data_IF_060512133812
#
_entry.id   IF_060512133812
#
_cell.length_a   1.000
_cell.length_b   1.000
_cell.length_c   1.000
_cell.angle_alpha   90.00
_cell.angle_beta   90.00
_cell.angle_gamma   90.00
#
_symmetry.space_group_name_H-M   'P 1'
#
loop_
_entity.id
_entity.type
_entity.pdbx_description
1 polymer ?
#
# COMPACT_ATOMS: atom_id res chain seq x y z
N UNK A 1 20.70 6.36 -10.21
CA UNK A 1 20.47 5.02 -9.60
C UNK A 1 21.38 3.85 -9.17
N UNK A 2 22.78 4.06 -9.56
CA UNK A 2 23.90 3.78 -8.62
C UNK A 2 23.98 3.78 -6.78
N UNK A 3 24.19 4.82 -6.57
CA UNK A 3 24.01 5.76 -5.36
C UNK A 3 22.69 5.82 -4.89
N UNK A 4 21.57 5.45 -5.90
CA UNK A 4 20.28 5.11 -5.14
C UNK A 4 19.51 4.24 -4.53
N UNK A 5 18.55 4.53 -2.82
CA UNK A 5 18.60 3.14 -2.21
C UNK A 5 17.64 2.65 -2.77
N UNK A 6 17.17 0.99 -2.71
CA UNK A 6 16.40 0.43 -3.12
C UNK A 6 14.93 0.74 -2.67
N UNK A 7 14.60 1.30 -1.80
CA UNK A 7 13.72 2.00 -0.91
C UNK A 7 13.04 2.88 -1.53
N UNK A 8 14.27 3.91 -2.13
CA UNK A 8 13.87 5.15 -2.92
C UNK A 8 13.91 4.70 -4.48
N UNK A 9 14.66 3.96 -5.24
CA UNK A 9 13.69 3.61 -6.86
C UNK A 9 12.69 2.98 -6.40
N UNK A 10 12.04 2.35 -5.38
CA UNK A 10 10.66 1.57 -5.64
C UNK A 10 9.40 2.32 -5.11
N UNK A 11 9.98 3.52 -4.51
CA UNK A 11 9.49 4.62 -3.88
C UNK A 11 8.75 5.43 -5.55
N UNK A 12 10.18 5.71 -6.36
CA UNK A 12 10.36 6.75 -7.40
C UNK A 12 9.80 5.59 -8.58
N UNK A 13 9.13 4.50 -8.97
CA UNK A 13 8.92 3.42 -9.99
C UNK A 13 8.93 1.96 -9.10
N UNK A 14 7.42 1.62 -8.45
CA UNK A 14 7.15 0.27 -8.04
C UNK A 14 7.96 -0.77 -8.63
N UNK A 15 7.47 -0.02 -10.03
CA UNK A 15 8.22 -1.29 -11.30
C UNK A 15 9.49 -1.84 -10.92
N UNK A 16 10.12 -0.92 -10.65
CA UNK A 16 11.77 -1.65 -10.25
C UNK A 16 11.70 -2.76 -9.08
N UNK A 17 10.65 -2.89 -8.16
CA UNK A 17 10.58 -3.68 -7.24
C UNK A 17 10.43 -5.40 -8.02
N UNK A 18 9.46 -5.30 -9.09
CA UNK A 18 9.81 -6.76 -9.90
C UNK A 18 11.08 -7.23 -10.44
N UNK A 19 11.68 -6.39 -11.08
CA UNK A 19 13.21 -6.17 -11.20
C UNK A 19 14.14 -7.01 -10.68
N UNK A 20 13.92 -6.12 -9.36
CA UNK A 20 14.66 -6.28 -8.19
C UNK A 20 14.59 -7.99 -7.25
N UNK A 21 12.86 -8.06 -7.15
CA UNK A 21 12.83 -9.70 -6.72
C UNK A 21 13.61 -10.77 -7.87
N UNK A 22 13.52 -10.30 -9.13
CA UNK A 22 14.15 -11.21 -9.85
C UNK A 22 15.98 -11.88 -9.77
N UNK A 23 15.91 -10.64 -9.66
CA UNK A 23 17.77 -10.21 -8.17
C UNK A 23 17.99 -11.02 -7.18
N UNK A 24 16.78 -11.39 -6.43
CA UNK A 24 16.73 -11.68 -4.95
C UNK A 24 16.69 -10.75 -4.29
N UNK A 25 16.74 -9.25 -4.81
CA UNK A 25 16.65 -8.21 -3.84
C UNK A 25 15.91 -7.35 -3.29
N UNK A 26 15.12 -8.00 -2.08
CA UNK A 26 14.42 -7.06 -1.65
C UNK A 26 14.61 -6.10 -0.49
N UNK A 27 13.75 -5.63 -0.18
CA UNK A 27 13.94 -4.53 0.95
C UNK A 27 13.91 -4.08 2.47
N UNK A 28 13.33 -5.40 2.90
CA UNK A 28 13.76 -6.26 3.76
C UNK A 28 15.08 -6.00 4.77
N UNK A 29 16.12 -6.31 3.54
CA UNK A 29 17.27 -6.89 3.50
C UNK A 29 18.37 -6.01 3.05
N UNK A 30 17.68 -5.38 1.98
CA UNK A 30 18.86 -4.55 1.48
C UNK A 30 18.32 -2.97 1.02
N UNK A 31 16.95 -3.11 1.78
CA UNK A 31 16.11 -1.27 1.46
C UNK A 31 16.82 0.06 1.72
N UNK A 32 17.68 0.06 2.55
CA UNK A 32 18.86 1.37 2.74
C UNK A 32 20.01 1.33 1.80
N UNK A 33 20.24 0.05 1.79
CA UNK A 33 21.33 0.07 0.87
C UNK A 33 21.64 0.61 -0.64
N UNK A 34 22.40 1.20 -1.41
CA UNK A 34 22.58 1.38 -2.53
C UNK A 34 22.47 0.55 -3.74
N UNK A 35 21.80 0.49 -4.56
CA UNK A 35 22.28 -0.68 -6.03
C UNK A 35 23.15 -0.97 -5.72
N UNK A 36 24.61 -0.36 -5.83
CA UNK A 36 25.66 -0.20 -5.69
C UNK A 36 26.78 -1.26 -4.99
N UNK A 37 26.42 -1.15 -3.28
CA UNK A 37 26.42 -1.86 -2.25
C UNK A 37 25.64 -2.82 -2.68
N UNK A 38 24.44 -3.24 -2.71
CA UNK A 38 24.00 -4.87 -3.44
C UNK A 38 24.19 -5.22 -3.97
N UNK A 39 25.07 -4.81 -5.58
CA UNK A 39 25.86 -5.28 -6.74
C UNK A 39 26.92 -6.00 -5.74
N UNK A 40 27.74 -5.48 -5.32
CA UNK A 40 29.33 -5.60 -4.69
C UNK A 40 29.14 -7.05 -3.73
N UNK A 41 28.01 -7.24 -2.74
CA UNK A 41 27.57 -7.99 -1.64
C UNK A 41 27.25 -9.20 -2.26
N UNK A 42 26.31 -8.91 -3.76
CA UNK A 42 25.35 -10.20 -4.07
C UNK A 42 26.22 -10.52 -5.36
N UNK A 43 27.77 -9.80 -5.76
CA UNK A 43 28.36 -10.54 -6.87
C UNK A 43 27.74 -9.92 -8.16
N UNK A 44 26.34 -9.45 -8.14
CA UNK A 44 25.76 -9.39 -9.26
C UNK A 44 26.53 -8.33 -10.27
N UNK A 45 26.33 -7.93 -11.52
CA UNK A 45 26.42 -7.05 -12.67
C UNK A 45 25.78 -6.03 -12.71
N UNK A 46 26.28 -4.84 -11.59
CA UNK A 46 25.50 -3.71 -11.14
C UNK A 46 25.20 -2.70 -12.80
N UNK A 47 25.75 -3.29 -14.05
CA UNK A 47 25.25 -2.63 -15.33
C UNK A 47 24.67 -2.90 -15.80
N UNK A 48 24.19 -4.59 -15.90
CA UNK A 48 23.39 -5.15 -16.16
C UNK A 48 21.70 -5.40 -15.52
N UNK A 49 21.93 -4.90 -14.10
CA UNK A 49 20.76 -5.00 -13.44
C UNK A 49 19.95 -3.29 -13.52
N UNK A 50 20.95 -2.08 -13.77
CA UNK A 50 20.48 -0.97 -14.42
C UNK A 50 20.18 -1.02 -15.49
N UNK A 51 20.86 -1.59 -16.53
CA UNK A 51 20.18 -1.75 -17.58
C UNK A 51 18.61 -2.33 -18.09
N UNK A 52 18.23 -4.03 -16.54
CA UNK A 52 17.05 -4.29 -16.60
C UNK A 52 16.52 -3.31 -16.03
N UNK A 53 16.89 -2.16 -14.79
CA UNK A 53 16.16 -1.66 -14.09
C UNK A 53 15.81 -0.07 -15.14
N UNK A 54 16.52 0.32 -16.23
CA UNK A 54 16.36 1.15 -16.97
C UNK A 54 15.91 0.92 -18.20
N UNK A 55 15.73 -0.32 -18.81
CA UNK A 55 14.97 -0.46 -19.94
C UNK A 55 13.31 -0.53 -19.35
N UNK A 56 13.14 0.03 -18.20
CA UNK A 56 11.53 -0.03 -17.66
C UNK A 56 11.14 1.73 -17.99
N UNK A 57 11.90 1.92 -18.54
CA UNK A 57 11.83 3.75 -19.55
C UNK A 57 11.18 4.60 -18.32
N UNK A 58 10.58 5.61 -18.74
CA UNK A 58 9.59 6.55 -18.11
C UNK A 58 8.43 6.06 -19.01
N UNK A 59 7.93 5.17 -19.32
CA UNK A 59 6.67 4.20 -19.21
C UNK A 59 6.40 3.93 -18.04
N UNK A 60 5.22 4.41 -17.72
CA UNK A 60 4.38 3.47 -15.95
C UNK A 60 4.43 2.43 -17.08
N UNK A 61 4.73 1.30 -16.94
CA UNK A 61 4.47 0.10 -16.89
C UNK A 61 3.30 -0.17 -16.04
N UNK A 62 1.82 -0.16 -16.53
CA UNK A 62 1.26 -0.65 -15.16
C UNK A 62 1.71 -1.87 -14.81
N UNK A 63 2.30 -1.70 -13.84
CA UNK A 63 3.04 -3.31 -12.97
C UNK A 63 1.43 -3.76 -12.66
N UNK A 64 2.00 -5.41 -13.81
CA UNK A 64 0.51 -6.34 -13.29
C UNK A 64 1.06 -7.02 -11.87
N UNK A 65 0.19 -6.08 -11.34
CA UNK A 65 0.43 -6.72 -10.05
C UNK A 65 0.53 -8.14 -9.56
N UNK A 66 -0.87 -9.02 -10.23
CA UNK A 66 -1.15 -10.43 -9.92
C UNK A 66 0.06 -11.04 -10.80
N UNK A 67 1.54 -10.83 -10.96
CA UNK A 67 2.97 -11.10 -11.09
C UNK A 67 3.78 -11.00 -10.25
N UNK A 68 3.12 -10.28 -9.40
CA UNK A 68 4.08 -10.14 -7.88
C UNK A 68 3.80 -10.91 -7.17
N UNK A 69 4.90 -11.25 -6.19
CA UNK A 69 4.72 -12.02 -5.34
C UNK A 69 3.84 -11.83 -3.42
N UNK A 70 3.08 -12.46 -3.09
CA UNK A 70 2.51 -11.65 -1.74
C UNK A 70 3.10 -11.29 -0.69
N UNK A 71 4.34 -11.40 -0.50
CA UNK A 71 5.28 -11.31 0.03
C UNK A 71 5.52 -9.58 0.03
N UNK A 72 5.81 -9.90 -1.31
CA UNK A 72 6.55 -8.45 -2.13
C UNK A 72 5.39 -7.62 -1.92
N UNK A 73 4.12 -7.53 -2.76
CA UNK A 73 2.61 -6.92 -2.20
C UNK A 73 2.23 -6.34 -0.59
N UNK A 74 2.55 -7.41 0.16
CA UNK A 74 2.29 -7.12 1.62
C UNK A 74 3.58 -5.73 1.78
N UNK A 75 4.89 -6.38 1.26
CA UNK A 75 5.76 -5.39 1.89
C UNK A 75 5.72 -3.92 1.66
N UNK A 76 5.28 -3.59 -0.05
CA UNK A 76 4.60 -2.67 -0.66
C UNK A 76 3.58 -1.76 0.16
N UNK A 77 2.46 -2.71 0.51
CA UNK A 77 1.78 -1.41 1.60
C UNK A 77 1.95 -1.19 2.23
N UNK A 78 2.62 -2.40 3.29
CA UNK A 78 3.42 -1.99 4.58
C UNK A 78 4.07 -0.70 4.56
N UNK A 79 4.47 0.04 3.30
CA UNK A 79 5.66 0.80 3.41
C UNK A 79 4.80 1.76 2.76
N UNK A 80 3.81 1.95 2.22
CA UNK A 80 2.96 2.80 1.68
C UNK A 80 1.94 3.24 3.24
N UNK A 81 1.37 2.23 3.66
CA UNK A 81 0.87 2.74 5.54
C UNK A 81 2.04 3.89 6.08
N UNK A 82 3.14 3.23 6.30
CA UNK A 82 3.95 3.69 6.71
C UNK A 82 4.53 5.20 6.54
N UNK A 83 4.61 5.59 5.16
CA UNK A 83 4.28 7.11 4.60
C UNK A 83 3.24 7.72 4.80
N UNK A 84 1.89 7.23 4.51
CA UNK A 84 0.56 8.04 5.13
C UNK A 84 0.80 8.55 6.60
N UNK A 85 1.08 7.43 7.34
CA UNK A 85 0.96 7.35 8.80
C UNK A 85 1.69 8.99 9.26
N UNK A 86 3.06 8.44 9.04
CA UNK A 86 4.04 9.55 9.76
C UNK A 86 4.27 10.86 8.99
N UNK A 87 3.81 10.81 7.42
CA UNK A 87 4.47 11.68 6.63
C UNK A 87 3.23 12.68 6.24
N UNK A 88 2.21 11.79 5.09
CA UNK A 88 1.38 12.71 4.37
C UNK A 88 0.09 13.01 5.15
N UNK A 89 -0.31 12.27 6.66
CA UNK A 89 -1.55 12.45 6.90
C UNK A 89 -1.01 13.62 7.65
N UNK A 90 0.20 13.85 8.65
CA UNK A 90 0.53 14.35 9.64
C UNK A 90 0.82 15.95 8.55
N UNK A 91 1.29 16.06 7.46
CA UNK A 91 1.07 16.61 6.89
C UNK A 91 -0.05 17.77 6.34
N UNK A 92 -1.29 16.92 5.73
CA UNK A 92 -2.67 17.69 5.20
C UNK A 92 -3.18 17.83 6.79
N UNK A 93 -2.69 17.32 7.71
CA UNK A 93 -3.46 17.92 9.16
C UNK A 93 -3.07 19.63 9.04
N UNK A 94 -1.71 19.65 9.00
CA UNK A 94 -1.38 21.14 9.25
C UNK A 94 -2.04 21.94 8.04
N UNK A 95 -2.28 21.70 6.82
CA UNK A 95 -2.85 22.47 5.91
C UNK A 95 -4.03 22.61 5.80
N UNK A 96 -4.89 21.56 6.63
CA UNK A 96 -6.17 21.86 6.83
C UNK A 96 -6.35 22.70 8.14
N UNK A 97 -6.04 22.40 9.21
CA UNK A 97 -5.58 23.86 10.22
C UNK A 97 -5.55 24.89 9.97
N UNK A 98 -4.53 24.57 9.32
CA UNK A 98 -4.49 26.27 8.61
C UNK A 98 -5.63 26.97 7.87
N UNK A 99 -5.87 26.11 7.01
CA UNK A 99 -7.30 27.11 6.54
C UNK A 99 -8.16 27.39 7.47
N UNK A 100 -8.32 26.81 8.53
CA UNK A 100 -9.56 26.39 9.82
C UNK A 100 -9.28 27.92 10.68
N UNK A 101 -7.91 28.31 10.73
CA UNK A 101 -7.77 29.40 11.00
C UNK A 101 -7.79 30.67 10.80
N UNK A 102 -8.02 30.59 9.54
CA UNK A 102 -8.21 31.65 8.73
C UNK A 102 -9.81 31.82 8.52
N UNK A 103 -10.22 31.02 8.02
CA UNK A 103 -11.35 30.87 8.15
C UNK A 103 -12.43 30.28 8.80
N UNK A 104 -13.35 30.54 10.03
CA UNK A 104 -14.33 29.50 10.87
C UNK A 104 -14.97 28.30 10.19
N UNK A 105 -15.28 28.72 8.96
CA UNK A 105 -15.82 28.15 7.80
C UNK A 105 -15.59 26.77 7.23
N UNK A 106 -13.97 26.56 7.90
CA UNK A 106 -13.07 25.58 7.47
C UNK A 106 -13.52 24.16 8.88
N UNK A 107 -13.87 24.97 9.90
CA UNK A 107 -13.71 24.15 11.04
C UNK A 107 -14.22 22.79 11.05
N UNK A 108 -15.98 22.11 10.20
CA UNK A 108 -16.17 21.29 10.32
C UNK A 108 -15.08 20.36 9.26
N UNK A 109 -14.33 20.38 7.98
CA UNK A 109 -13.52 19.99 7.37
C UNK A 109 -12.16 19.78 8.23
N UNK A 110 -11.82 20.47 9.27
CA UNK A 110 -10.29 20.33 10.04
C UNK A 110 -11.12 18.77 10.81
N UNK A 111 -12.42 18.94 11.55
CA UNK A 111 -12.85 18.12 12.05
C UNK A 111 -13.41 16.52 11.47
N UNK A 112 -13.55 16.61 10.66
CA UNK A 112 -13.97 15.48 9.86
C UNK A 112 -12.70 15.28 8.78
N UNK A 113 -11.29 16.06 8.36
CA UNK A 113 -10.00 15.02 8.59
C UNK A 113 -8.91 14.65 9.90
N UNK A 114 -9.94 14.98 10.88
CA UNK A 114 -9.15 14.34 12.15
C UNK A 114 -9.58 13.28 12.52
N UNK A 115 -11.09 12.95 12.15
CA UNK A 115 -11.75 11.63 12.36
C UNK A 115 -11.26 11.02 11.13
N UNK A 116 -11.93 11.25 10.14
CA UNK A 116 -10.64 10.32 8.90
C UNK A 116 -9.34 9.89 8.86
N UNK A 117 -8.40 10.49 9.29
CA UNK A 117 -7.33 10.13 10.29
C UNK A 117 -7.35 8.89 11.16
N UNK A 118 -7.86 8.91 12.13
CA UNK A 118 -7.79 8.35 12.88
C UNK A 118 -8.60 7.03 12.53
N UNK A 119 -9.80 6.57 11.83
CA UNK A 119 -9.71 5.48 11.08
C UNK A 119 -8.66 5.44 9.99
N UNK A 120 -8.09 5.71 9.70
CA UNK A 120 -6.56 5.34 8.57
C UNK A 120 -5.97 4.60 9.46
N UNK A 121 -5.88 4.92 10.94
CA UNK A 121 -4.94 4.59 11.13
C UNK A 121 -5.05 3.16 12.24
N UNK A 122 -6.53 3.05 12.52
CA UNK A 122 -7.09 1.44 12.91
C UNK A 122 -7.21 0.70 11.81
N UNK A 123 -7.37 1.19 10.62
CA UNK A 123 -7.70 0.43 9.67
C UNK A 123 -6.22 -0.49 9.01
N UNK A 124 -5.07 0.53 8.97
CA UNK A 124 -3.35 0.15 8.87
C UNK A 124 -3.06 -0.76 10.55
N UNK A 125 -3.55 -0.60 11.63
CA UNK A 125 -3.09 -1.51 12.18
C UNK A 125 -3.63 -2.77 12.20
N UNK A 126 -5.39 -2.90 11.82
CA UNK A 126 -5.98 -4.11 11.24
C UNK A 126 -5.32 -4.83 10.45
N UNK A 127 -5.05 -4.28 9.43
CA UNK A 127 -3.99 -5.36 8.22
C UNK A 127 -2.68 -5.54 8.67
N UNK A 128 -1.74 -4.65 9.44
CA UNK A 128 -0.42 -4.76 9.63
C UNK A 128 -0.07 -6.24 10.87
N UNK A 129 -1.09 -5.98 11.86
CA UNK A 129 -1.19 -7.03 12.87
C UNK A 129 -2.14 -7.98 12.70
N UNK A 130 -3.29 -8.32 11.40
CA UNK A 130 -4.09 -9.27 11.51
C UNK A 130 -4.51 -10.05 9.83
N UNK A 131 -4.88 -9.38 9.33
CA UNK A 131 -4.66 -9.37 7.60
C UNK A 131 -3.48 -10.04 7.15
N UNK A 132 -2.48 -8.93 6.95
CA UNK A 132 -1.40 -9.21 6.46
C UNK A 132 -0.73 -10.63 6.86
N UNK A 133 -0.22 -10.67 8.36
CA UNK A 133 0.13 -12.03 8.89
C UNK A 133 -0.41 -13.43 8.76
N UNK A 134 -2.23 -13.02 8.56
CA UNK A 134 -2.79 -14.32 7.82
C UNK A 134 -2.53 -14.72 6.64
N UNK A 135 -2.94 -13.71 5.73
CA UNK A 135 -2.61 -13.91 3.98
C UNK A 135 -0.90 -14.51 4.26
N UNK A 136 0.27 -14.10 4.90
CA UNK A 136 1.12 -15.10 4.76
C UNK A 136 1.52 -16.33 5.19
N UNK A 137 1.14 -16.73 6.31
CA UNK A 137 0.43 -17.75 6.67
C UNK A 137 -0.41 -18.72 5.80
N UNK A 138 -1.27 -18.36 4.91
CA UNK A 138 -1.99 -19.02 4.26
C UNK A 138 -1.35 -19.12 3.36
N UNK A 139 -0.49 -18.06 2.82
CA UNK A 139 0.58 -18.85 1.88
C UNK A 139 1.55 -19.94 1.85
N UNK A 140 2.31 -19.16 3.02
CA UNK A 140 3.06 -20.72 3.36
C UNK A 140 2.45 -22.63 3.42
N UNK A 141 1.30 -22.38 4.11
CA UNK A 141 0.55 -23.80 4.08
C UNK A 141 0.21 -24.01 2.25
N UNK A 142 0.35 -23.12 1.52
CA UNK A 142 -0.67 -23.40 0.21
C UNK A 142 0.26 -23.87 -0.39
N UNK A 143 2.00 -23.67 0.00
CA UNK A 143 3.23 -23.94 -0.56
C UNK A 143 3.98 -25.30 -0.20
N UNK A 144 3.51 -25.07 1.12
CA UNK A 144 3.90 -26.23 2.23
C UNK A 144 2.72 -27.00 2.85
N UNK A 145 1.77 -27.67 2.37
CA UNK A 145 0.69 -28.25 3.09
C UNK A 145 1.06 -28.89 4.62
N UNK A 146 0.36 -28.37 5.22
CA UNK A 146 -0.10 -28.90 6.73
C UNK A 146 -1.15 -29.01 6.78
N UNK A 147 -1.75 -29.93 6.84
CA UNK A 147 -3.60 -30.54 7.78
C UNK A 147 -3.67 -29.70 8.53
N UNK A 148 -3.01 -29.92 10.21
CA UNK A 148 -3.11 -29.44 11.57
C UNK A 148 -2.99 -27.53 10.96
N UNK A 149 -2.11 -27.28 10.55
CA UNK A 149 -1.72 -25.76 10.49
C UNK A 149 -3.05 -25.27 9.51
N UNK A 150 -3.40 -25.87 8.26
CA UNK A 150 -4.55 -25.52 7.97
C UNK A 150 -5.89 -25.50 8.37
N UNK A 151 -6.10 -26.71 9.09
CA UNK A 151 -7.19 -26.26 9.66
C UNK A 151 -7.23 -25.49 11.23
N UNK A 152 -6.18 -25.07 11.89
CA UNK A 152 -5.86 -24.20 13.10
C UNK A 152 -6.13 -22.81 11.91
N UNK A 153 -5.73 -22.53 10.66
CA UNK A 153 -6.18 -21.15 10.30
C UNK A 153 -7.32 -20.83 9.85
N UNK A 154 -7.59 -21.60 9.24
CA UNK A 154 -9.06 -21.82 8.44
C UNK A 154 -10.09 -21.80 9.38
N UNK A 155 -10.29 -22.34 10.81
CA UNK A 155 -10.90 -22.37 12.03
C UNK A 155 -10.94 -20.99 12.49
N UNK A 156 -10.15 -20.66 12.32
CA UNK A 156 -9.93 -18.95 13.13
C UNK A 156 -10.76 -18.31 12.40
N UNK A 157 -10.14 -18.32 11.47
CA UNK A 157 -10.93 -17.08 10.32
C UNK A 157 -11.34 -17.62 8.69
N UNK A 158 -11.43 -16.57 8.09
CA UNK A 158 -12.10 -16.79 6.32
C UNK A 158 -11.26 -15.22 5.54
N UNK A 159 -10.56 -15.41 4.90
CA UNK A 159 -10.37 -14.40 3.15
C UNK A 159 -11.39 -14.01 3.66
N UNK A 160 -12.76 -14.25 3.40
CA UNK A 160 -13.88 -13.60 3.67
C UNK A 160 -14.60 -12.56 4.40
N UNK A 161 -14.45 -13.15 5.87
CA UNK A 161 -14.39 -12.30 7.10
C UNK A 161 -13.29 -11.36 6.94
N UNK A 162 -12.00 -10.85 6.97
CA UNK A 162 -11.32 -10.54 6.83
C UNK A 162 -11.17 -10.21 6.01
N UNK A 163 -11.16 -9.92 4.83
CA UNK A 163 -10.60 -9.12 3.21
C UNK A 163 -11.90 -8.11 3.09
N UNK A 164 -12.96 -8.99 3.23
CA UNK A 164 -14.51 -8.19 2.90
C UNK A 164 -15.27 -7.14 3.83
N UNK A 165 -14.52 -7.42 4.85
CA UNK A 165 -15.02 -6.64 5.81
C UNK A 165 -14.75 -5.18 5.83
N UNK A 166 -12.96 -5.07 5.05
CA UNK A 166 -12.64 -3.90 4.13
C UNK A 166 -13.75 -3.04 3.42
N UNK A 167 -14.32 -3.99 2.71
CA UNK A 167 -15.23 -3.03 1.60
C UNK A 167 -16.39 -2.12 2.43
N UNK A 168 -16.57 -2.70 3.60
CA UNK A 168 -17.99 -1.75 4.37
C UNK A 168 -17.71 -0.27 5.14
N UNK A 169 -15.84 -0.07 5.14
CA UNK A 169 -15.19 1.05 5.20
C UNK A 169 -15.53 2.19 3.51
N UNK A 170 -15.70 1.39 2.53
CA UNK A 170 -15.43 2.11 1.78
C UNK A 170 -16.14 3.33 1.13
N UNK A 171 -16.45 4.60 1.93
CA UNK A 171 -16.52 5.64 1.89
C UNK A 171 -16.03 6.82 3.39
N UNK A 172 -14.80 6.26 4.01
CA UNK A 172 -14.10 7.09 4.83
C UNK A 172 -13.64 8.64 4.33
N UNK A 173 -13.50 8.48 2.63
CA UNK A 173 -13.22 9.68 1.98
C UNK A 173 -14.55 10.87 1.49
N UNK A 174 -15.58 10.11 1.90
CA UNK A 174 -17.48 10.64 1.46
C UNK A 174 -17.27 12.10 2.30
N UNK A 175 -16.96 11.93 3.39
CA UNK A 175 -17.38 13.33 4.06
C UNK A 175 -16.32 14.41 3.79
N UNK A 176 -15.40 14.34 3.36
CA UNK A 176 -14.55 14.74 2.98
C UNK A 176 -14.59 15.30 1.49
N UNK A 177 -14.88 14.35 0.74
CA UNK A 177 -15.60 15.02 -0.63
C UNK A 177 -16.55 15.94 -0.70
N UNK A 178 -17.59 15.73 0.11
CA UNK A 178 -18.69 16.44 0.53
C UNK A 178 -18.49 18.17 0.98
N UNK A 179 -17.54 17.80 1.25
CA UNK A 179 -17.38 19.08 2.18
C UNK A 179 -16.52 19.75 1.47
N UNK A 180 -15.46 19.19 0.51
CA UNK A 180 -14.80 20.21 -0.27
C UNK A 180 -15.69 20.41 -1.77
N UNK A 181 -16.85 19.60 -2.47
CA UNK A 181 -16.99 19.67 -3.45
C UNK A 181 -16.31 18.55 -5.00
N UNK A 182 -15.83 18.09 -4.04
CA UNK A 182 -14.96 16.70 -4.65
C UNK A 182 -13.37 17.35 -4.58
N UNK A 183 -12.81 18.02 -3.89
CA UNK A 183 -11.60 18.60 -3.89
C UNK A 183 -11.56 19.83 -4.71
N UNK A 184 -12.40 20.18 -4.99
CA UNK A 184 -12.48 21.17 -6.26
C UNK A 184 -11.85 22.49 -6.11
N UNK A 185 -11.56 23.35 -6.82
CA UNK A 185 -10.49 24.71 -6.50
C UNK A 185 -10.37 25.55 -8.25
N UNK A 186 -9.91 26.59 -8.07
CA UNK A 186 -10.06 27.50 -8.86
C UNK A 186 -8.95 28.24 -8.63
N UNK A 187 -8.20 28.87 -10.07
CA UNK A 187 -7.22 29.67 -9.87
C UNK A 187 -6.99 30.91 -8.87
N UNK A 188 -8.29 31.33 -8.86
CA UNK A 188 -8.76 32.41 -8.20
C UNK A 188 -9.18 32.78 -6.77
N UNK A 189 -9.35 31.02 -6.24
CA UNK A 189 -9.02 30.96 -4.70
C UNK A 189 -8.26 31.54 -4.10
N UNK A 190 -8.07 31.39 -2.64
CA UNK A 190 -6.89 31.72 -1.49
C UNK A 190 -6.12 30.58 -2.12
N UNK A 191 -4.75 30.68 -1.69
CA UNK A 191 -3.09 30.29 -2.25
C UNK A 191 -3.34 29.37 -0.93
N UNK A 192 -4.03 29.10 0.11
CA UNK A 192 -4.33 27.99 1.38
C UNK A 192 -5.06 26.89 0.54
N UNK A 193 -6.62 27.43 0.47
CA UNK A 193 -7.68 26.48 -0.04
C UNK A 193 -7.25 25.62 -1.66
N UNK A 194 -6.55 26.07 -2.56
CA UNK A 194 -5.98 25.96 -3.29
C UNK A 194 -4.87 24.03 -2.74
N UNK A 195 -3.94 24.70 -1.94
CA UNK A 195 -2.83 23.65 -1.13
C UNK A 195 -3.46 22.50 -0.55
N UNK A 196 -4.92 22.92 -0.04
CA UNK A 196 -5.49 22.40 1.08
C UNK A 196 -6.15 21.04 0.19
N UNK A 197 -7.18 21.76 -1.07
CA UNK A 197 -7.43 21.06 -1.29
C UNK A 197 -6.61 19.82 -2.95
N UNK A 198 -5.59 20.49 -3.22
CA UNK A 198 -4.71 19.41 -4.26
C UNK A 198 -3.75 18.62 -3.17
N UNK A 199 -3.79 18.63 -1.87
CA UNK A 199 -3.25 17.66 -1.12
C UNK A 199 -4.25 16.50 -0.38
N UNK A 200 -5.33 16.79 -0.24
CA UNK A 200 -6.74 16.17 -0.07
C UNK A 200 -7.05 15.21 -1.54
N UNK A 201 -7.04 16.01 -2.38
CA UNK A 201 -6.81 15.03 -4.04
C UNK A 201 -5.92 14.15 -4.00
N UNK A 202 -4.79 14.81 -3.78
CA UNK A 202 -3.07 13.38 -3.92
C UNK A 202 -3.59 12.67 -2.67
N UNK A 203 -3.84 12.77 -1.82
CA UNK A 203 -4.16 11.92 -0.59
C UNK A 203 -5.53 10.67 -1.25
N UNK A 204 -6.83 11.60 -1.79
CA UNK A 204 -7.68 10.17 -2.19
C UNK A 204 -7.42 9.15 -3.33
N UNK A 205 -6.24 9.98 -4.53
CA UNK A 205 -5.80 9.23 -5.42
C UNK A 205 -5.08 8.37 -5.27
N UNK A 206 -4.20 8.33 -4.02
CA UNK A 206 -3.22 7.57 -3.43
C UNK A 206 -3.32 6.64 -2.74
N UNK A 207 -4.75 6.92 -1.71
CA UNK A 207 -5.60 5.77 -0.87
C UNK A 207 -6.27 4.97 -2.07
N UNK A 208 -7.18 5.37 -3.34
CA UNK A 208 -7.86 4.54 -4.40
C UNK A 208 -6.77 3.66 -5.12
N UNK A 209 -5.46 3.98 -5.14
CA UNK A 209 -4.76 3.31 -5.71
C UNK A 209 -4.27 2.17 -4.93
N UNK A 210 -3.97 2.23 -3.30
CA UNK A 210 -3.61 1.53 -2.33
C UNK A 210 -4.83 0.43 -2.57
N UNK A 211 -5.93 0.60 -1.99
CA UNK A 211 -7.02 -0.19 -1.67
C UNK A 211 -7.68 -1.37 -3.25
N UNK A 212 -6.93 -0.54 -4.46
CA UNK A 212 -7.17 -1.84 -5.61
C UNK A 212 -6.48 -2.41 -5.57
N UNK A 213 -4.85 -2.47 -4.95
CA UNK A 213 -3.86 -3.46 -4.99
C UNK A 213 -4.30 -4.13 -3.93
N UNK A 214 -5.07 -3.81 -2.98
CA UNK A 214 -5.46 -4.85 -1.98
C UNK A 214 -6.55 -5.95 -2.43
N UNK A 215 -7.81 -5.09 -3.17
CA UNK A 215 -9.09 -5.67 -3.39
C UNK A 215 -8.98 -6.51 -4.44
N UNK A 216 -8.17 -6.13 -5.65
CA UNK A 216 -8.31 -6.82 -7.09
C UNK A 216 -6.95 -7.65 -6.98
N UNK A 217 -6.20 -7.19 -6.05
CA UNK A 217 -4.96 -8.72 -6.22
C UNK A 217 -4.32 -9.38 -4.78
N UNK A 218 -4.45 -8.87 -3.91
CA UNK A 218 -3.51 -9.63 -3.10
C UNK A 218 -4.77 -10.33 -2.24
N UNK A 219 -6.32 -9.67 -2.04
CA UNK A 219 -7.34 -10.46 -1.41
C UNK A 219 -7.85 -11.72 -2.55
N UNK A 220 -7.89 -11.26 -3.98
CA UNK A 220 -8.13 -12.25 -4.70
C UNK A 220 -7.17 -13.35 -4.81
N UNK A 221 -5.72 -13.26 -4.25
CA UNK A 221 -4.87 -14.36 -4.71
C UNK A 221 -5.34 -15.00 -2.70
N UNK A 222 -5.43 -14.40 -1.95
CA UNK A 222 -5.69 -15.08 -0.46
C UNK A 222 -6.81 -15.80 -0.48
N UNK A 223 -8.03 -15.42 -1.61
CA UNK A 223 -8.97 -16.07 -1.52
C UNK A 223 -9.09 -17.53 -2.85
N UNK A 224 -8.11 -17.49 -3.20
CA UNK A 224 -7.70 -18.63 -4.23
C UNK A 224 -6.94 -19.38 -3.27
N UNK A 225 -6.13 -19.30 -2.65
CA UNK A 225 -5.41 -19.63 -1.89
C UNK A 225 -5.63 -20.70 -0.96
N UNK A 226 -6.67 -20.06 -0.04
CA UNK A 226 -7.80 -20.46 0.46
C UNK A 226 -9.06 -21.43 -0.04
N UNK A 227 -9.34 -21.55 -1.22
CA UNK A 227 -10.34 -22.21 -1.94
C UNK A 227 -9.71 -23.53 -1.82
N UNK A 228 -8.41 -23.59 -2.33
CA UNK A 228 -7.42 -24.63 -2.60
C UNK A 228 -6.99 -25.54 -1.47
N UNK A 229 -6.63 -24.77 -0.47
CA UNK A 229 -6.74 -25.30 0.54
C UNK A 229 -7.81 -25.79 1.42
N UNK A 230 -8.84 -25.58 1.34
CA UNK A 230 -10.19 -25.75 1.89
C UNK A 230 -10.82 -27.35 0.83
N UNK A 231 -10.32 -27.21 -0.14
CA UNK A 231 -10.80 -28.21 -0.85
C UNK A 231 -9.75 -29.20 -0.77
N UNK A 232 -8.28 -29.18 -0.47
CA UNK A 232 -7.36 -30.39 -0.40
C UNK A 232 -7.69 -31.01 0.90
N UNK A 233 -8.16 -30.32 2.01
CA UNK A 233 -8.80 -30.50 3.25
C UNK A 233 -10.01 -31.30 3.10
N UNK A 234 -11.03 -31.27 2.42
CA UNK A 234 -12.13 -31.98 1.79
C UNK A 234 -11.93 -33.56 1.34
N UNK A 235 -10.20 -33.57 0.59
CA UNK A 235 -9.99 -34.44 -0.06
C UNK A 235 -8.95 -35.84 0.61
N UNK A 236 -9.14 -35.51 1.51
CA UNK A 236 -7.58 -35.95 2.37
C UNK A 236 -8.57 -36.80 3.94
#
# INVERSE_FOLDING_TARGET
MKHTTVLDLIRQNPSCALVLDEYGINHHEHGDKTLEQICTEKQLDCNQLQTSLGALGSHVYSIDFNLVSIPFLIEYLINTHHDYAKTKLPAIRKVVAMLSRHDEGYRELEKTFRKFSNQMRKHIILEEEVVFPFILKLQALYENYDREGVVELLGKYSTEILCHNHEHDEDEMHELRVLTNNFRYKSTDDLNYQITMHELLQLQTDMGQHAKIEENVLFKKAAQMEAVLRKKLKSA
#
